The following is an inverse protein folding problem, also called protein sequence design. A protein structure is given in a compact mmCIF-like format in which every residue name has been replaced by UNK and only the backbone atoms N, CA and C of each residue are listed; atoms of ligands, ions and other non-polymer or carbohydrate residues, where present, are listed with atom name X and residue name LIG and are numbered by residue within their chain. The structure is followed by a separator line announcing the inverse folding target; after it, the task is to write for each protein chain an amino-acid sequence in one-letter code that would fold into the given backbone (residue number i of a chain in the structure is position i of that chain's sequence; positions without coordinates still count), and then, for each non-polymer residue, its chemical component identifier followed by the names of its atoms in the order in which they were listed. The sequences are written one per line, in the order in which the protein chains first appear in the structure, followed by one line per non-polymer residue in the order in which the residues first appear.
data_IF_148021232725
#
_entry.id   IF_148021232725
#
_cell.length_a   1.000
_cell.length_b   1.000
_cell.length_c   1.000
_cell.angle_alpha   90.00
_cell.angle_beta   90.00
_cell.angle_gamma   90.00
#
_symmetry.space_group_name_H-M   'P 1'
#
loop_
_entity.id
_entity.type
_entity.pdbx_description
1 polymer ?
#
# COMPACT_ATOMS: atom_id res chain seq x y z
N UNK A 1 1.49 -4.89 22.59
CA UNK A 1 2.72 -4.40 22.72
C UNK A 1 3.50 -4.53 21.07
N UNK A 2 4.87 -3.86 20.78
CA UNK A 2 5.25 -4.66 19.64
C UNK A 2 6.17 -5.77 19.74
N UNK A 3 6.42 -5.86 20.94
CA UNK A 3 7.05 -7.57 20.99
C UNK A 3 5.95 -8.59 20.62
N UNK A 4 4.79 -8.55 20.89
CA UNK A 4 3.73 -9.22 21.10
C UNK A 4 3.58 -9.81 19.50
N UNK A 5 3.48 -8.87 18.83
CA UNK A 5 3.00 -8.60 17.16
C UNK A 5 4.53 -8.88 16.66
N UNK A 6 5.44 -8.83 16.71
CA UNK A 6 7.06 -9.82 16.15
C UNK A 6 6.95 -11.15 16.68
N UNK A 7 6.72 -11.52 18.07
CA UNK A 7 6.60 -12.99 18.33
C UNK A 7 5.52 -13.69 17.11
N UNK A 8 3.93 -13.16 17.04
CA UNK A 8 3.51 -13.67 16.19
C UNK A 8 3.71 -13.93 14.62
N UNK A 9 4.58 -12.50 13.78
CA UNK A 9 5.13 -12.62 12.87
C UNK A 9 5.87 -13.52 12.76
N UNK A 10 6.86 -13.87 13.93
CA UNK A 10 7.80 -14.90 13.67
C UNK A 10 7.49 -16.38 13.72
N UNK A 11 6.59 -16.52 13.88
CA UNK A 11 5.68 -17.71 13.70
C UNK A 11 5.35 -18.17 12.74
N UNK A 12 5.01 -17.30 11.87
CA UNK A 12 4.90 -16.73 10.12
C UNK A 12 5.94 -17.09 9.47
N UNK A 13 6.92 -15.81 9.53
CA UNK A 13 7.62 -15.77 8.45
C UNK A 13 9.05 -16.46 9.14
N UNK A 14 9.73 -17.25 8.72
CA UNK A 14 11.18 -18.31 9.53
C UNK A 14 12.44 -17.29 8.70
N UNK A 15 13.18 -16.82 8.87
CA UNK A 15 14.07 -15.91 8.44
C UNK A 15 14.36 -14.90 8.17
N UNK A 16 13.16 -14.04 8.58
CA UNK A 16 13.08 -12.46 7.88
C UNK A 16 12.83 -11.62 9.05
N UNK A 17 13.80 -11.44 9.75
CA UNK A 17 13.41 -10.72 11.43
C UNK A 17 13.85 -8.89 11.14
N UNK A 18 15.11 -8.75 10.23
CA UNK A 18 15.16 -7.93 10.29
C UNK A 18 14.62 -6.92 9.35
N UNK A 19 13.16 -7.44 8.22
CA UNK A 19 12.41 -6.89 7.22
C UNK A 19 11.10 -6.61 8.37
N UNK A 20 11.19 -7.39 9.32
CA UNK A 20 9.73 -7.49 10.44
C UNK A 20 9.69 -6.43 10.92
N UNK A 21 11.26 -6.08 11.81
CA UNK A 21 11.70 -4.90 12.47
C UNK A 21 11.82 -4.03 11.61
N UNK A 22 11.81 -3.52 10.64
CA UNK A 22 12.33 -2.64 9.95
C UNK A 22 10.44 -1.76 9.52
N UNK A 23 9.21 -3.01 9.53
CA UNK A 23 8.14 -2.96 8.94
C UNK A 23 7.45 -2.40 9.89
N UNK A 24 7.88 -2.95 11.26
CA UNK A 24 7.06 -2.15 12.32
C UNK A 24 7.94 -0.86 12.61
N UNK A 25 8.85 -0.30 12.74
CA UNK A 25 9.46 0.77 12.56
C UNK A 25 8.46 2.01 11.49
N UNK A 26 8.35 1.30 10.34
CA UNK A 26 7.90 2.57 9.85
C UNK A 26 6.51 2.21 10.47
N UNK A 27 5.60 1.48 10.56
CA UNK A 27 4.38 1.65 11.14
C UNK A 27 4.02 2.36 12.29
N UNK A 28 4.91 2.32 13.26
CA UNK A 28 4.62 3.23 14.74
C UNK A 28 5.51 4.13 14.46
N UNK A 29 6.06 4.42 13.45
CA UNK A 29 6.99 5.99 13.04
C UNK A 29 5.61 6.55 12.13
N UNK A 30 4.80 6.26 11.91
CA UNK A 30 3.87 6.68 10.43
C UNK A 30 4.83 7.03 9.30
N UNK A 31 5.08 5.75 9.12
CA UNK A 31 5.95 6.40 7.42
C UNK A 31 5.41 5.02 7.06
N UNK A 32 5.41 4.86 5.63
CA UNK A 32 5.51 3.85 4.58
C UNK A 32 6.92 3.14 4.23
N UNK A 33 6.62 1.84 3.56
CA UNK A 33 7.50 1.12 3.72
C UNK A 33 7.54 0.86 2.16
N UNK A 34 8.84 1.03 1.56
CA UNK A 34 9.00 0.17 -0.07
C UNK A 34 9.69 -1.35 0.07
N UNK A 35 9.40 -2.39 -0.26
CA UNK A 35 10.59 -3.47 -0.27
C UNK A 35 10.73 -3.80 -1.97
N UNK A 36 12.39 -4.32 -1.80
CA UNK A 36 12.66 -4.34 -3.21
C UNK A 36 13.58 -5.48 -3.04
N UNK A 37 12.75 -6.60 -3.94
CA UNK A 37 13.87 -7.97 -4.07
C UNK A 37 13.18 -9.12 -3.31
N UNK A 38 11.93 -8.73 -2.43
CA UNK A 38 10.93 -10.02 -2.08
C UNK A 38 10.32 -10.99 -2.63
N UNK A 39 10.26 -11.65 -3.14
CA UNK A 39 8.97 -13.22 -3.21
C UNK A 39 7.63 -12.62 -2.88
N UNK A 40 6.82 -12.82 -3.92
CA UNK A 40 5.53 -12.46 -3.83
C UNK A 40 4.67 -12.94 -2.51
N UNK A 41 5.11 -14.20 -2.24
CA UNK A 41 3.91 -14.88 -1.34
C UNK A 41 4.09 -14.56 0.23
N UNK A 42 6.00 -14.00 0.49
CA UNK A 42 6.48 -13.60 1.53
C UNK A 42 5.70 -12.62 1.67
N UNK A 43 5.93 -11.68 1.52
CA UNK A 43 4.96 -9.83 1.57
C UNK A 43 3.62 -9.88 1.64
N UNK A 44 2.88 -11.28 1.03
CA UNK A 44 2.14 -11.00 1.38
C UNK A 44 1.30 -11.42 2.89
N UNK A 45 2.04 -12.92 3.01
CA UNK A 45 1.99 -13.42 4.21
C UNK A 45 2.31 -12.31 5.93
N UNK A 46 3.15 -11.34 5.22
CA UNK A 46 3.67 -10.73 6.50
C UNK A 46 2.66 -9.78 6.44
N UNK A 47 2.06 -8.98 5.55
CA UNK A 47 1.29 -8.03 5.66
C UNK A 47 -0.04 -8.23 6.28
N UNK A 48 -0.39 -8.94 5.63
CA UNK A 48 -1.69 -9.97 6.10
C UNK A 48 -1.59 -10.55 7.30
N UNK A 49 -0.78 -11.01 7.62
CA UNK A 49 -0.71 -11.53 9.07
C UNK A 49 -0.25 -10.49 10.50
N UNK A 50 -0.02 -9.13 9.78
CA UNK A 50 0.42 -8.05 10.66
C UNK A 50 -1.05 -6.99 10.85
N UNK A 51 -1.43 -7.10 9.60
CA UNK A 51 -3.04 -6.80 9.93
C UNK A 51 -4.10 -7.51 10.78
N UNK A 52 -3.83 -8.53 10.82
CA UNK A 52 -4.60 -9.52 11.41
C UNK A 52 -4.36 -9.10 13.18
N UNK A 53 -2.95 -9.29 13.28
CA UNK A 53 -2.52 -9.33 14.52
C UNK A 53 -2.83 -8.21 15.07
N UNK A 54 -2.95 -6.66 14.48
CA UNK A 54 -3.22 -5.64 15.01
C UNK A 54 -4.38 -5.34 14.80
N UNK A 55 -6.03 -5.79 14.67
CA UNK A 55 -7.36 -6.00 13.96
C UNK A 55 -7.12 -4.77 13.44
N UNK A 56 -6.69 -4.40 12.19
CA UNK A 56 -6.63 -3.59 10.95
C UNK A 56 -7.47 -4.20 9.76
N UNK A 57 -7.99 -3.49 9.21
CA UNK A 57 -8.40 -3.39 7.82
C UNK A 57 -7.24 -3.91 6.82
N UNK A 58 -7.11 -4.87 6.24
CA UNK A 58 -5.89 -4.92 5.14
C UNK A 58 -6.30 -5.39 3.54
N UNK A 59 -5.96 -4.82 2.86
CA UNK A 59 -6.30 -4.92 1.26
C UNK A 59 -4.69 -4.83 0.48
N UNK A 60 -5.39 -5.60 -0.63
CA UNK A 60 -4.02 -5.82 -1.29
C UNK A 60 -4.53 -4.93 -2.56
N UNK A 61 -3.72 -4.27 -3.06
CA UNK A 61 -4.06 -3.62 -5.12
C UNK A 61 -2.34 -4.16 -5.45
N UNK A 62 -3.04 -5.07 -6.99
CA UNK A 62 -2.20 -5.14 -7.81
C UNK A 62 -1.80 -4.13 -8.89
N UNK A 63 -0.83 -3.38 -9.06
CA UNK A 63 -0.50 -2.70 -9.70
C UNK A 63 0.17 -2.99 -11.36
N UNK A 64 -1.08 -2.68 -12.23
CA UNK A 64 -0.73 -3.18 -14.10
C UNK A 64 -0.32 -2.16 -14.84
N UNK A 65 -0.27 -2.48 -16.27
CA UNK A 65 0.21 -1.26 -17.01
C UNK A 65 -1.58 -0.12 -17.18
N UNK A 66 -2.50 -1.11 -16.99
CA UNK A 66 -3.98 -0.53 -17.32
C UNK A 66 -4.74 0.25 -15.64
N UNK A 67 -3.90 -0.21 -14.71
CA UNK A 67 -4.43 0.35 -13.43
C UNK A 67 -4.44 1.94 -13.98
N UNK A 68 -6.17 2.40 -13.01
CA UNK A 68 -6.33 3.60 -13.45
C UNK A 68 -6.18 4.40 -11.85
N UNK A 69 -5.90 5.95 -11.56
CA UNK A 69 -5.84 6.36 -10.27
C UNK A 69 -7.70 5.99 -9.78
N UNK A 70 -7.95 6.44 -10.55
CA UNK A 70 -9.64 5.66 -9.89
C UNK A 70 -10.17 4.47 -9.59
N UNK A 71 -8.91 3.54 -9.77
CA UNK A 71 -9.16 2.08 -9.51
C UNK A 71 -8.45 2.21 -8.08
N UNK A 72 -7.38 2.63 -7.43
CA UNK A 72 -7.25 2.91 -6.21
C UNK A 72 -8.35 3.89 -5.45
N UNK A 73 -8.33 5.11 -5.73
CA UNK A 73 -8.61 5.92 -4.62
C UNK A 73 -10.21 5.88 -4.72
N UNK A 74 -11.18 5.19 -5.86
CA UNK A 74 -12.43 5.19 -5.91
C UNK A 74 -13.43 6.41 -6.81
N UNK A 75 -14.17 6.52 -7.28
CA UNK A 75 -14.98 7.41 -8.06
C UNK A 75 -16.58 7.74 -7.68
N UNK A 76 -16.70 9.27 -8.09
CA UNK A 76 -18.10 9.66 -7.79
C UNK A 76 -19.18 8.89 -9.09
N UNK A 77 -20.10 8.02 -8.61
CA UNK A 77 -21.32 8.06 -9.42
C UNK A 77 -22.53 9.12 -9.02
N UNK A 78 -23.03 9.27 -10.22
CA UNK A 78 -24.69 10.05 -10.26
C UNK A 78 -25.23 8.50 -9.98
N UNK A 79 -26.12 9.03 -8.78
CA UNK A 79 -27.39 8.67 -8.54
C UNK A 79 -28.54 9.50 -8.56
N UNK A 80 -29.49 8.22 -9.26
CA UNK A 80 -30.68 9.54 -9.21
C UNK A 80 -32.17 8.67 -7.85
N UNK A 81 -32.25 9.47 -6.87
CA UNK A 81 -33.27 9.01 -6.18
C UNK A 81 -34.51 8.61 -6.62
N UNK A 82 -34.79 7.69 -6.55
CA UNK A 82 -36.54 7.36 -6.97
C UNK A 82 -37.61 8.07 -6.42
N UNK A 83 -37.52 8.42 -5.36
CA UNK A 83 -38.48 8.90 -4.57
C UNK A 83 -38.73 10.70 -5.00
N UNK A 84 -37.49 11.67 -5.29
CA UNK A 84 -37.40 12.73 -5.75
C UNK A 84 -36.75 13.28 -6.83
N UNK A 85 -36.47 12.40 -7.77
CA UNK A 85 -36.00 12.16 -9.38
C UNK A 85 -35.08 13.16 -9.31
N UNK A 86 -34.16 13.72 -7.98
CA UNK A 86 -32.87 14.64 -8.36
C UNK A 86 -31.63 13.78 -8.04
N UNK A 87 -30.99 14.48 -9.07
CA UNK A 87 -29.59 13.59 -9.19
C UNK A 87 -28.14 13.91 -7.77
N UNK A 88 -28.13 13.25 -7.57
CA UNK A 88 -26.89 12.93 -6.79
C UNK A 88 -25.73 12.62 -7.11
N UNK A 89 -24.46 13.26 -6.47
CA UNK A 89 -23.54 12.67 -6.52
C UNK A 89 -23.02 11.47 -5.73
N UNK A 90 -22.80 10.41 -6.08
CA UNK A 90 -22.52 9.73 -4.63
C UNK A 90 -20.96 9.31 -4.64
N UNK A 91 -19.96 9.51 -3.94
CA UNK A 91 -18.69 9.11 -3.99
C UNK A 91 -18.43 7.24 -3.11
N UNK A 92 -17.99 6.54 -4.44
CA UNK A 92 -17.50 5.28 -4.03
C UNK A 92 -16.48 5.05 -3.74
N UNK A 93 -16.00 5.05 -2.30
CA UNK A 93 -14.72 4.67 -2.00
C UNK A 93 -13.36 3.37 -2.42
N UNK A 94 -12.36 3.60 -2.83
CA UNK A 94 -11.45 2.46 -3.38
C UNK A 94 -10.71 1.58 -2.44
N UNK A 95 -10.20 0.82 -2.63
CA UNK A 95 -9.40 -0.26 -2.07
C UNK A 95 -8.42 0.72 -1.20
N UNK A 96 -8.27 2.16 -1.27
CA UNK A 96 -6.92 2.92 -0.62
C UNK A 96 -7.88 3.13 0.63
N UNK A 97 -9.12 3.21 0.99
CA UNK A 97 -9.45 3.33 2.20
C UNK A 97 -9.46 2.25 3.27
N UNK A 98 -8.35 1.32 3.55
CA UNK A 98 -8.47 0.55 4.48
C UNK A 98 -6.78 1.30 5.45
N UNK A 99 -6.77 0.53 6.49
CA UNK A 99 -5.42 0.78 7.10
C UNK A 99 -4.51 0.36 6.27
N UNK A 100 -4.37 -1.06 6.42
CA UNK A 100 -3.19 -1.15 5.74
C UNK A 100 -3.03 -2.11 4.48
N UNK A 101 -2.37 -1.23 3.31
CA UNK A 101 -2.34 -1.31 2.14
C UNK A 101 -1.28 -2.28 1.56
N UNK A 102 -1.03 -3.55 1.25
CA UNK A 102 0.12 -4.03 0.03
C UNK A 102 0.04 -3.52 -1.40
N UNK A 103 0.65 -2.21 -1.73
CA UNK A 103 0.95 -2.11 -3.24
C UNK A 103 1.86 -2.64 -3.77
N UNK A 104 1.06 -3.69 -4.32
CA UNK A 104 2.28 -4.85 -5.22
C UNK A 104 2.53 -4.45 -6.76
N UNK A 105 3.84 -4.33 -6.87
CA UNK A 105 4.40 -4.41 -7.98
C UNK A 105 4.30 -2.61 -8.48
N UNK A 106 4.36 -1.63 -7.50
CA UNK A 106 4.25 -0.31 -7.73
C UNK A 106 4.50 0.02 -9.07
N UNK A 107 6.32 -0.85 -9.22
CA UNK A 107 6.26 0.50 -10.22
C UNK A 107 6.00 -0.13 -11.58
N UNK A 108 4.88 -1.44 -11.94
CA UNK A 108 4.62 -1.83 -13.01
C UNK A 108 3.41 -0.71 -14.06
N UNK A 109 2.98 0.28 -12.82
CA UNK A 109 2.16 0.84 -13.71
C UNK A 109 2.49 2.40 -14.01
N UNK A 110 1.61 3.04 -14.81
CA UNK A 110 2.07 4.40 -15.34
C UNK A 110 2.36 5.33 -14.79
N UNK A 111 2.91 6.55 -14.46
CA UNK A 111 3.47 7.77 -13.81
C UNK A 111 2.52 8.69 -13.17
N UNK A 112 1.13 8.58 -13.85
CA UNK A 112 0.10 8.87 -13.41
C UNK A 112 -0.45 8.11 -12.57
N UNK A 113 -0.50 7.02 -12.31
CA UNK A 113 -1.17 6.49 -11.57
C UNK A 113 -0.22 6.33 -10.00
N UNK A 114 1.08 6.24 -10.37
CA UNK A 114 1.86 6.03 -9.51
C UNK A 114 1.77 7.53 -8.49
N UNK A 115 2.18 8.32 -9.14
CA UNK A 115 1.75 10.03 -8.56
C UNK A 115 0.28 10.07 -7.62
N UNK A 116 -0.81 9.41 -7.82
CA UNK A 116 -1.88 9.54 -7.35
C UNK A 116 -1.90 8.52 -6.36
N UNK A 117 -1.03 7.12 -6.25
CA UNK A 117 -0.88 6.98 -5.11
C UNK A 117 -0.10 7.01 -4.01
N UNK A 118 1.05 7.78 -4.48
CA UNK A 118 2.19 8.42 -3.56
C UNK A 118 1.78 10.11 -2.91
N UNK A 119 0.27 10.56 -3.93
CA UNK A 119 0.40 11.90 -3.01
C UNK A 119 -0.82 11.16 -2.13
N UNK A 120 -1.56 10.55 -2.47
CA UNK A 120 -2.47 10.36 -1.26
C UNK A 120 -2.01 9.22 0.06
N UNK A 121 -0.98 8.57 0.03
CA UNK A 121 0.24 8.70 1.11
C UNK A 121 0.83 9.49 1.96
N UNK A 122 1.07 10.61 1.07
CA UNK A 122 1.94 11.59 1.58
C UNK A 122 1.14 12.42 2.82
N UNK A 123 -0.29 13.15 1.85
CA UNK A 123 -1.18 13.92 2.07
C UNK A 123 -2.30 13.30 3.02
N UNK A 124 -2.65 11.80 3.41
CA UNK A 124 -3.26 10.61 3.69
C UNK A 124 -4.78 11.11 3.70
N UNK A 125 -5.60 11.65 2.23
CA UNK A 125 -6.33 11.87 1.76
C UNK A 125 -6.28 11.80 0.70
N UNK A 126 -7.52 11.64 0.03
CA UNK A 126 -8.27 12.14 -1.16
C UNK A 126 -8.96 12.77 -1.96
N UNK A 127 -8.50 13.68 -2.46
CA UNK A 127 -9.50 14.95 -3.28
C UNK A 127 -10.45 14.75 -4.39
N UNK A 128 -11.49 14.13 -4.48
CA UNK A 128 -12.76 14.03 -5.77
C UNK A 128 -13.50 14.62 -5.67
N UNK A 129 -14.23 15.48 -6.70
CA UNK A 129 -15.05 16.55 -6.63
C UNK A 129 -15.05 17.10 -5.66
N UNK A 130 -14.42 17.94 -5.72
CA UNK A 130 -13.48 19.09 -4.48
C UNK A 130 -13.83 18.83 -3.54
N UNK A 131 -13.93 17.77 -2.59
CA UNK A 131 -14.44 17.70 -1.39
C UNK A 131 -12.60 16.51 -1.04
N UNK A 132 -12.29 16.56 0.17
CA UNK A 132 -11.18 15.93 0.77
C UNK A 132 -11.49 14.93 1.26
N UNK A 133 -11.38 13.54 1.14
CA UNK A 133 -11.56 12.36 1.99
C UNK A 133 -10.78 11.91 2.80
N UNK A 134 -10.82 12.35 4.17
CA UNK A 134 -9.71 11.57 4.40
C UNK A 134 -9.56 10.09 4.96
N UNK A 135 -8.25 9.18 4.83
CA UNK A 135 -8.24 7.83 4.53
C UNK A 135 -7.85 7.29 6.39
N UNK A 136 -8.21 6.03 6.32
CA UNK A 136 -8.39 5.92 7.56
C UNK A 136 -7.20 5.81 8.30
N UNK A 137 -6.96 5.71 9.89
CA UNK A 137 -5.97 6.05 10.69
C UNK A 137 -5.95 5.02 11.85
N UNK A 138 -4.96 4.20 11.88
CA UNK A 138 -3.46 4.57 10.92
C UNK A 138 -3.94 3.46 9.86
N UNK A 139 -2.78 4.63 9.04
CA UNK A 139 -2.76 4.21 7.11
C UNK A 139 -1.02 3.89 7.15
N UNK A 140 -0.78 2.79 6.52
CA UNK A 140 0.07 2.64 6.54
C UNK A 140 -0.05 1.66 5.33
N UNK A 141 1.16 1.84 4.27
CA UNK A 141 1.59 1.13 2.49
C UNK A 141 2.64 0.26 2.62
N UNK A 142 2.51 -0.34 2.58
CA UNK A 142 3.97 -1.79 1.90
C UNK A 142 3.46 -1.19 0.61
N UNK A 143 4.71 -1.03 -0.12
CA UNK A 143 4.64 -0.89 -1.58
C UNK A 143 6.08 -1.99 -2.19
N UNK A 144 5.62 -2.75 -2.86
CA UNK A 144 7.08 -3.75 -3.52
C UNK A 144 7.45 -3.25 -4.82
N UNK A 145 8.50 -3.72 -5.20
CA UNK A 145 9.29 -2.88 -6.69
C UNK A 145 9.80 -4.28 -6.65
N UNK A 146 10.02 -4.77 -7.57
CA UNK A 146 10.77 -5.87 -8.62
C UNK A 146 12.20 -5.33 -8.79
N UNK A 147 13.40 -5.41 -8.20
CA UNK A 147 14.83 -5.20 -8.52
C UNK A 147 15.32 -5.34 -9.99
N UNK A 148 14.70 -6.25 -10.58
CA UNK A 148 14.86 -6.30 -12.16
C UNK A 148 14.07 -5.75 -12.87
N UNK A 149 15.09 -5.06 -13.74
CA UNK A 149 14.39 -3.83 -15.18
C UNK A 149 14.34 -4.50 -15.90
N UNK A 150 12.58 -5.13 -15.64
CA UNK A 150 11.93 -5.88 -17.12
C UNK A 150 11.12 -5.05 -18.05
N UNK A 151 11.14 -5.29 -19.18
CA UNK A 151 10.02 -4.28 -19.74
C UNK A 151 8.89 -4.06 -19.16
N UNK A 152 7.90 -2.64 -20.01
CA UNK A 152 6.75 -2.50 -19.03
C UNK A 152 7.13 -2.25 -17.44
N UNK A 153 8.27 -1.49 -16.89
CA UNK A 153 8.06 -1.09 -15.60
C UNK A 153 8.63 0.80 -16.01
N UNK A 154 8.17 1.24 -15.08
CA UNK A 154 8.53 2.75 -14.84
C UNK A 154 8.73 3.12 -13.36
N UNK A 155 10.18 4.43 -13.33
CA UNK A 155 11.17 3.96 -12.41
C UNK A 155 10.17 5.26 -11.44
N UNK A 156 10.50 4.75 -9.71
CA UNK A 156 10.04 5.58 -8.88
C UNK A 156 10.40 6.73 -8.85
N UNK A 157 10.06 8.19 -8.63
CA UNK A 157 10.85 9.34 -8.11
C UNK A 157 11.10 8.90 -6.39
N UNK A 158 12.41 8.82 -6.54
CA UNK A 158 13.49 8.17 -5.36
C UNK A 158 13.02 9.30 -4.46
N UNK A 159 13.51 10.62 -4.98
CA UNK A 159 14.01 11.70 -4.45
C UNK A 159 12.16 12.49 -3.39
N UNK A 160 11.17 12.05 -3.78
CA UNK A 160 10.42 12.20 -3.73
C UNK A 160 9.57 11.19 -2.33
N UNK A 161 10.33 9.99 -2.50
CA UNK A 161 9.82 9.14 -1.41
C UNK A 161 10.20 9.43 0.15
N UNK A 162 11.76 9.93 -0.23
CA UNK A 162 12.64 9.74 1.04
C UNK A 162 11.80 10.78 2.07
N UNK A 163 10.74 11.71 1.93
CA UNK A 163 9.83 12.21 3.09
C UNK A 163 9.04 11.59 3.80
N UNK A 164 8.49 10.18 2.92
CA UNK A 164 7.34 9.51 3.91
C UNK A 164 7.61 7.73 3.80
N UNK A 165 8.24 7.77 2.78
CA UNK A 165 8.90 6.27 2.79
C UNK A 165 9.99 5.90 3.46
N UNK A 166 10.04 4.31 4.08
CA UNK A 166 11.49 3.68 4.11
C UNK A 166 11.66 3.38 3.06
N UNK A 167 12.96 2.76 2.56
CA UNK A 167 13.47 1.80 1.68
C UNK A 167 13.95 0.57 2.52
N UNK A 168 13.84 -0.64 2.51
CA UNK A 168 14.14 -2.07 2.73
C UNK A 168 14.41 -2.98 1.69
N UNK A 169 15.60 -3.04 1.61
CA UNK A 169 16.49 -3.96 0.80
C UNK A 169 16.46 -5.55 1.00
N UNK A 170 16.19 -6.38 0.32
CA UNK A 170 16.07 -7.51 0.81
C UNK A 170 16.75 -8.61 -0.15
N UNK A 171 18.15 -9.01 0.26
CA UNK A 171 18.55 -10.11 -0.32
C UNK A 171 18.13 -11.33 -0.45
N UNK A 172 18.17 -12.25 -1.61
CA UNK A 172 17.48 -13.33 -1.49
C UNK A 172 18.38 -14.46 -0.77
N UNK A 173 17.25 -15.07 -0.15
CA UNK A 173 18.35 -15.75 0.85
C UNK A 173 19.30 -16.90 -0.30
N UNK A 174 20.24 -17.13 0.01
CA UNK A 174 21.79 -18.00 -0.46
C UNK A 174 21.08 -19.57 -0.47
N UNK A 175 21.23 -20.22 -1.12
CA UNK A 175 21.09 -21.45 -1.44
C UNK A 175 21.74 -22.27 -0.15
N UNK A 176 22.37 -21.65 0.62
CA UNK A 176 23.00 -22.37 1.63
C UNK A 176 22.50 -22.36 3.13
N UNK A 177 21.32 -21.50 3.21
CA UNK A 177 20.35 -21.80 4.64
C UNK A 177 19.29 -22.59 4.32
#
# INVERSE_FOLDING_TARGET
SAERVKSELKKVIIGQDDVIEQVLIAIFTRNHALLVGVPGLAKTLLISSLAESLDLEYKRIQFTPDLMPSDITGTEVIYSDPSTNERQFKFLPGPIFSNIILADEINRTPPKTQAAMLESMQERKVSIGGEDHSLPDPFFVLATQNPIEQEGTYPLPEAQLDRFMFMIKVDYPNEEE
#
